data_IF_940124799335
#
_entry.id   IF_940124799335
#
_cell.length_a   1.000
_cell.length_b   1.000
_cell.length_c   1.000
_cell.angle_alpha   90.00
_cell.angle_beta   90.00
_cell.angle_gamma   90.00
#
_symmetry.space_group_name_H-M   'P 1'
#
loop_
_entity.id
_entity.type
_entity.pdbx_description
1 polymer ?
#
# COMPACT_ATOMS: atom_id res chain seq x y z
N UNK A 1 -18.99 13.93 -25.91
CA UNK A 1 -19.27 14.09 -27.33
C UNK A 1 -19.34 15.55 -27.94
N UNK A 2 -18.06 16.18 -29.14
CA UNK A 2 -17.98 17.39 -29.21
C UNK A 2 -19.39 17.79 -29.83
N UNK A 3 -20.26 18.43 -30.19
CA UNK A 3 -21.21 18.86 -30.93
C UNK A 3 -20.28 19.49 -32.22
N UNK A 4 -19.31 19.84 -32.29
CA UNK A 4 -18.68 20.36 -33.61
C UNK A 4 -17.63 19.67 -34.52
N UNK A 5 -18.36 18.05 -34.16
CA UNK A 5 -17.49 17.15 -34.85
C UNK A 5 -19.25 16.83 -35.89
N UNK A 6 -20.20 17.72 -36.00
CA UNK A 6 -21.50 17.25 -36.73
C UNK A 6 -21.76 18.36 -37.83
N UNK A 7 -21.52 18.19 -39.10
CA UNK A 7 -21.77 18.40 -40.48
C UNK A 7 -23.23 18.48 -40.55
N UNK A 8 -23.93 19.63 -40.62
CA UNK A 8 -25.23 20.02 -41.16
C UNK A 8 -25.14 20.31 -42.62
N UNK A 9 -25.74 19.37 -43.70
CA UNK A 9 -26.33 19.96 -45.08
C UNK A 9 -27.15 21.67 -45.01
N UNK A 10 -27.58 21.76 -46.08
CA UNK A 10 -27.88 23.14 -46.15
C UNK A 10 -29.68 23.28 -46.35
N UNK A 11 -30.05 22.10 -45.70
CA UNK A 11 -31.47 22.10 -44.92
C UNK A 11 -31.43 22.16 -43.43
N UNK A 12 -30.16 21.91 -43.01
CA UNK A 12 -30.20 21.81 -41.62
C UNK A 12 -30.06 20.10 -41.03
N UNK A 13 -29.78 19.60 -41.40
CA UNK A 13 -29.95 17.89 -41.00
C UNK A 13 -28.51 17.70 -40.92
N UNK A 14 -28.57 16.75 -39.91
CA UNK A 14 -26.76 15.83 -40.06
C UNK A 14 -26.62 15.61 -41.25
N UNK A 15 -25.33 15.92 -42.15
CA UNK A 15 -25.25 15.14 -43.11
C UNK A 15 -23.84 14.36 -43.31
N UNK A 16 -23.22 14.31 -41.97
CA UNK A 16 -22.39 13.24 -41.98
C UNK A 16 -21.26 13.51 -40.78
N UNK A 17 -20.54 12.52 -39.94
CA UNK A 17 -19.66 12.78 -38.75
C UNK A 17 -18.44 13.08 -39.40
N UNK A 18 -17.55 14.29 -39.09
CA UNK A 18 -15.96 13.76 -39.62
C UNK A 18 -15.40 13.15 -39.41
N UNK A 19 -15.20 11.65 -40.04
CA UNK A 19 -14.70 10.63 -39.59
C UNK A 19 -12.84 10.77 -39.14
N UNK A 20 -12.47 11.53 -40.05
CA UNK A 20 -11.01 12.34 -39.75
C UNK A 20 -10.80 12.69 -38.53
N UNK A 21 -11.57 13.57 -37.83
CA UNK A 21 -11.88 14.24 -36.84
C UNK A 21 -11.94 13.49 -35.78
N UNK A 22 -13.02 12.18 -35.88
CA UNK A 22 -12.90 11.35 -34.93
C UNK A 22 -12.33 10.27 -34.38
N UNK A 23 -11.50 9.88 -35.63
CA UNK A 23 -10.51 8.89 -35.32
C UNK A 23 -8.98 9.90 -34.76
N UNK A 24 -8.72 10.89 -34.87
CA UNK A 24 -8.18 11.67 -34.39
C UNK A 24 -7.92 12.35 -32.66
N UNK A 25 -9.47 12.19 -32.60
CA UNK A 25 -10.06 12.17 -31.08
C UNK A 25 -9.65 11.22 -30.08
N UNK A 26 -10.47 9.29 -31.22
CA UNK A 26 -10.06 8.28 -30.28
C UNK A 26 -8.67 8.11 -30.37
N UNK A 27 -8.15 8.60 -31.18
CA UNK A 27 -6.00 8.44 -30.77
C UNK A 27 -5.74 8.87 -29.47
N UNK A 28 -6.19 10.23 -29.55
CA UNK A 28 -6.06 10.91 -28.28
C UNK A 28 -6.33 10.44 -27.06
N UNK A 29 -7.76 10.28 -27.35
CA UNK A 29 -7.99 9.39 -26.21
C UNK A 29 -7.39 8.15 -25.54
N UNK A 30 -7.33 7.11 -26.79
CA UNK A 30 -6.58 5.68 -26.50
C UNK A 30 -5.18 6.40 -26.19
N UNK A 31 -4.28 7.16 -26.40
CA UNK A 31 -2.97 7.50 -26.04
C UNK A 31 -2.71 8.31 -24.92
N UNK A 32 -3.91 8.78 -24.38
CA UNK A 32 -4.30 8.93 -22.83
C UNK A 32 -4.61 8.20 -21.81
N UNK A 33 -5.59 6.68 -22.13
CA UNK A 33 -5.43 6.26 -21.66
C UNK A 33 -4.60 5.36 -21.63
N UNK A 34 -3.61 5.08 -22.08
CA UNK A 34 -2.90 3.91 -22.56
C UNK A 34 -1.54 4.30 -21.47
N UNK A 35 -1.19 5.91 -21.64
CA UNK A 35 -0.32 6.45 -20.70
C UNK A 35 -1.08 6.51 -19.38
N UNK A 36 -1.57 6.67 -18.62
CA UNK A 36 -3.00 6.55 -17.35
C UNK A 36 -2.26 4.67 -17.15
N UNK A 37 -2.93 4.15 -17.80
CA UNK A 37 -2.58 2.51 -17.33
C UNK A 37 -1.10 2.44 -17.14
N UNK A 38 -0.22 3.03 -17.91
CA UNK A 38 1.23 2.80 -17.88
C UNK A 38 1.58 3.58 -16.35
N UNK A 39 1.23 4.65 -16.17
CA UNK A 39 1.16 5.19 -14.53
C UNK A 39 1.10 4.10 -13.73
N UNK A 40 -0.35 3.91 -13.89
CA UNK A 40 -0.78 3.01 -12.87
C UNK A 40 -0.17 1.64 -12.42
N UNK A 41 0.05 1.18 -13.62
CA UNK A 41 1.13 -0.38 -13.29
C UNK A 41 2.48 -0.40 -12.57
N UNK A 42 3.18 1.08 -12.79
CA UNK A 42 4.71 1.85 -12.45
C UNK A 42 4.11 1.91 -10.68
N UNK A 43 2.95 2.36 -10.38
CA UNK A 43 2.50 2.85 -8.68
C UNK A 43 1.73 1.29 -8.14
N UNK A 44 1.23 -0.01 -9.31
CA UNK A 44 1.34 -0.78 -8.82
C UNK A 44 2.72 -2.14 -8.37
N UNK A 45 3.64 -1.60 -8.84
CA UNK A 45 4.89 -2.09 -9.01
C UNK A 45 5.76 -1.60 -7.20
N UNK A 46 5.82 -0.20 -7.90
CA UNK A 46 6.36 0.40 -6.33
C UNK A 46 5.63 0.23 -5.22
N UNK A 47 4.35 -0.32 -5.23
CA UNK A 47 3.69 -0.17 -3.84
C UNK A 47 3.66 -1.98 -3.36
N UNK A 48 4.13 -2.83 -4.53
CA UNK A 48 4.34 -3.83 -4.41
C UNK A 48 5.75 -3.98 -3.52
N UNK A 49 6.70 -3.52 -3.94
CA UNK A 49 7.98 -3.57 -3.50
C UNK A 49 7.95 -2.72 -2.06
N UNK A 50 7.32 -1.63 -1.84
CA UNK A 50 7.06 -1.25 -0.26
C UNK A 50 6.51 -2.25 0.58
N UNK A 51 5.25 -2.83 0.28
CA UNK A 51 4.55 -4.06 0.49
C UNK A 51 5.64 -5.16 1.07
N UNK A 52 6.66 -5.45 0.01
CA UNK A 52 7.44 -6.35 0.35
C UNK A 52 8.33 -6.37 1.82
N UNK A 53 8.83 -5.01 1.43
CA UNK A 53 9.78 -3.89 2.48
C UNK A 53 8.94 -4.13 3.64
N UNK A 54 8.15 -3.97 4.23
CA UNK A 54 6.90 -3.80 5.21
C UNK A 54 6.66 -5.05 5.99
N UNK A 55 6.01 -6.39 4.76
CA UNK A 55 6.59 -7.72 5.80
C UNK A 55 7.37 -7.74 6.41
N UNK A 56 8.67 -7.83 5.51
CA UNK A 56 10.25 -7.84 5.93
C UNK A 56 10.56 -7.61 7.26
N UNK A 57 10.33 -6.19 7.67
CA UNK A 57 10.22 -5.57 8.94
C UNK A 57 9.26 -5.82 9.69
N UNK A 58 8.43 -6.33 9.40
CA UNK A 58 6.83 -6.48 10.38
C UNK A 58 7.95 -7.79 10.95
N UNK A 59 7.99 -8.99 10.41
CA UNK A 59 8.70 -10.71 10.57
C UNK A 59 10.08 -9.95 11.10
N UNK A 60 10.97 -9.16 11.19
CA UNK A 60 12.29 -8.90 11.76
C UNK A 60 11.59 -8.31 13.25
N UNK A 61 10.58 -7.34 13.87
CA UNK A 61 10.08 -6.43 14.50
C UNK A 61 9.71 -8.06 15.80
N UNK A 62 8.56 -8.77 15.16
CA UNK A 62 8.29 -10.06 15.62
C UNK A 62 9.36 -11.05 16.12
N UNK A 63 10.27 -11.06 15.46
CA UNK A 63 10.96 -11.89 16.30
C UNK A 63 11.78 -11.02 17.24
N UNK A 64 12.43 -10.00 17.11
CA UNK A 64 12.91 -9.31 18.30
C UNK A 64 11.68 -8.90 19.18
N UNK A 65 10.42 -8.92 19.55
CA UNK A 65 9.55 -9.21 20.00
C UNK A 65 9.83 -10.37 21.14
N UNK A 66 9.49 -11.23 19.96
CA UNK A 66 10.01 -12.76 20.86
C UNK A 66 11.52 -13.01 21.70
N UNK A 67 12.13 -12.72 20.76
CA UNK A 67 13.24 -12.40 22.35
C UNK A 67 13.36 -12.15 22.95
N UNK A 68 12.98 -10.40 23.08
CA UNK A 68 12.71 -9.61 24.30
C UNK A 68 11.41 -10.45 25.45
N UNK A 69 10.45 -10.97 24.60
CA UNK A 69 9.89 -11.81 25.58
C UNK A 69 10.54 -12.73 26.64
N UNK A 70 11.15 -13.54 26.04
CA UNK A 70 11.70 -14.66 26.71
C UNK A 70 12.93 -13.88 27.51
N UNK A 71 13.67 -13.19 27.26
CA UNK A 71 14.87 -12.05 28.45
C UNK A 71 13.92 -11.78 29.42
N UNK A 72 12.57 -10.92 28.91
CA UNK A 72 11.75 -10.39 30.37
C UNK A 72 11.59 -12.08 31.09
N UNK A 73 11.07 -13.21 30.51
CA UNK A 73 10.54 -13.60 31.22
C UNK A 73 11.99 -14.80 32.24
N UNK A 74 12.62 -14.87 31.62
CA UNK A 74 14.00 -15.48 32.09
C UNK A 74 14.23 -14.40 33.37
N UNK A 75 14.43 -13.40 33.25
CA UNK A 75 14.62 -12.14 34.24
C UNK A 75 13.65 -12.19 35.62
N UNK A 76 12.20 -12.42 35.05
CA UNK A 76 11.19 -12.46 35.91
C UNK A 76 11.48 -13.68 36.86
N UNK A 77 11.97 -15.43 36.52
CA UNK A 77 12.16 -16.30 36.92
C UNK A 77 13.44 -16.29 37.74
N UNK A 78 14.45 -15.33 37.35
CA UNK A 78 15.84 -15.11 38.36
C UNK A 78 15.42 -14.32 39.77
N UNK A 79 14.92 -13.41 39.56
CA UNK A 79 14.36 -12.53 40.75
C UNK A 79 13.82 -13.17 41.40
N UNK A 80 12.63 -14.24 41.24
CA UNK A 80 11.52 -15.46 41.87
C UNK A 80 12.45 -16.14 43.03
N UNK A 81 13.20 -16.55 41.95
CA UNK A 81 14.39 -17.90 42.42
C UNK A 81 15.23 -16.98 43.20
N UNK A 82 15.50 -16.18 43.41
CA UNK A 82 16.32 -14.86 44.51
C UNK A 82 15.46 -14.73 45.50
N UNK A 83 14.21 -14.53 45.70
CA UNK A 83 13.33 -14.59 46.51
C UNK A 83 13.34 -15.04 48.26
N UNK A 84 14.07 -16.37 48.45
CA UNK A 84 13.80 -17.38 49.71
C UNK A 84 14.89 -16.95 50.32
N UNK A 85 15.92 -15.68 50.78
CA UNK A 85 16.31 -16.18 52.25
C UNK A 85 16.54 -14.51 53.33
N UNK A 86 16.08 -13.85 52.48
CA UNK A 86 15.96 -11.97 53.59
C UNK A 86 14.85 -12.11 55.06
N UNK A 87 13.88 -12.53 54.86
CA UNK A 87 12.58 -12.92 55.79
C UNK A 87 12.68 -14.24 56.94
N UNK A 88 13.50 -14.46 57.77
CA UNK A 88 14.05 -14.52 59.22
C UNK A 88 14.86 -14.68 60.08
N UNK A 89 14.50 -13.05 59.96
CA UNK A 89 15.66 -12.75 61.41
C UNK A 89 13.90 -12.46 62.51
N UNK A 90 13.43 -13.56 63.23
CA UNK A 90 13.16 -13.63 64.20
C UNK A 90 13.87 -13.20 65.35
N UNK A 91 13.59 -11.84 65.42
CA UNK A 91 14.13 -11.03 66.43
C UNK A 91 13.09 -11.13 67.83
N UNK A 92 13.38 -12.21 68.69
CA UNK A 92 13.09 -12.10 69.93
C UNK A 92 13.85 -11.58 70.97
N UNK A 93 13.73 -10.71 71.47
CA UNK A 93 14.32 -10.58 72.73
C UNK A 93 13.55 -9.75 73.48
#
# INVERSE_FOLDING_TARGET
>A
MNPDLVVHDEDGKVSTVRYEAVNAMLLNEFLKNHRTDQDQARKLQEQEATIAQLKASVMQQQKQIEALTATVQKVSDQLELSKPASQLVVNDQ
#
